data_IF_315441097772
#
_entry.id   IF_315441097772
#
_cell.length_a   1.000
_cell.length_b   1.000
_cell.length_c   1.000
_cell.angle_alpha   90.00
_cell.angle_beta   90.00
_cell.angle_gamma   90.00
#
_symmetry.space_group_name_H-M   'P 1'
#
loop_
_entity.id
_entity.type
_entity.pdbx_description
1 polymer ?
#
# COMPACT_ATOMS: atom_id res chain seq x y z
N UNK A 1 21.37 -6.80 1.49
CA UNK A 1 21.48 -5.75 0.86
C UNK A 1 21.41 -5.78 -0.73
N UNK A 2 21.48 -6.67 -1.26
CA UNK A 2 21.81 -6.84 -2.66
C UNK A 2 19.97 -6.84 -3.02
N UNK A 3 19.10 -7.36 -2.45
CA UNK A 3 17.64 -7.14 -2.60
C UNK A 3 17.12 -6.34 -2.33
N UNK A 4 17.27 -5.25 -1.77
CA UNK A 4 16.57 -3.73 -1.54
C UNK A 4 16.18 -3.00 -2.91
N UNK A 5 18.28 -3.09 -3.66
CA UNK A 5 17.81 -2.02 -5.08
C UNK A 5 17.03 -3.18 -6.38
N UNK A 6 17.09 -4.30 -6.17
CA UNK A 6 16.36 -5.12 -7.13
C UNK A 6 14.52 -4.59 -6.74
N UNK A 7 14.59 -4.95 -5.39
CA UNK A 7 12.95 -4.12 -5.35
C UNK A 7 12.55 -3.19 -5.38
N UNK A 8 13.12 -2.50 -5.33
CA UNK A 8 13.13 -0.31 -5.85
C UNK A 8 13.31 -0.65 -7.33
N UNK A 9 14.09 -1.56 -7.94
CA UNK A 9 14.20 -1.25 -9.59
C UNK A 9 12.85 -1.84 -10.04
N UNK A 10 12.43 -3.06 -9.53
CA UNK A 10 11.52 -3.94 -10.00
C UNK A 10 10.01 -3.15 -9.61
N UNK A 11 9.96 -2.29 -8.38
CA UNK A 11 8.80 -1.16 -8.09
C UNK A 11 8.85 -0.19 -9.36
N UNK A 12 9.67 0.41 -9.44
CA UNK A 12 9.74 1.75 -10.40
C UNK A 12 9.65 1.24 -11.68
N UNK A 13 9.74 0.04 -12.33
CA UNK A 13 9.24 -0.18 -13.29
C UNK A 13 7.64 -0.16 -13.30
N UNK A 14 7.05 -1.54 -12.51
CA UNK A 14 5.77 -1.58 -12.29
C UNK A 14 5.39 -0.30 -12.47
N UNK A 15 5.33 0.61 -11.76
CA UNK A 15 4.89 1.85 -11.05
C UNK A 15 4.87 2.66 -12.58
N UNK A 16 5.85 2.35 -13.66
CA UNK A 16 6.36 3.31 -14.61
C UNK A 16 5.29 2.48 -15.97
N UNK A 17 5.06 1.10 -16.06
CA UNK A 17 4.13 0.86 -16.78
C UNK A 17 2.34 0.70 -16.53
N UNK A 18 2.38 1.48 -15.34
CA UNK A 18 0.86 1.50 -14.96
C UNK A 18 0.58 3.20 -15.21
N UNK A 19 1.51 3.98 -15.15
CA UNK A 19 1.09 5.57 -15.85
C UNK A 19 0.41 5.65 -17.62
N UNK A 20 -0.73 6.60 -17.50
CA UNK A 20 -1.22 6.87 -18.57
C UNK A 20 -0.35 7.50 -19.49
N UNK A 21 0.68 7.44 -20.23
CA UNK A 21 1.55 8.61 -20.77
C UNK A 21 0.58 10.09 -21.37
N UNK A 22 -0.78 9.86 -21.72
CA UNK A 22 -1.84 10.98 -22.15
C UNK A 22 -2.21 12.10 -21.51
N UNK A 23 -1.82 11.08 -20.02
CA UNK A 23 -2.07 11.79 -18.58
C UNK A 23 -1.12 12.81 -18.17
N UNK A 24 -0.25 12.44 -19.21
CA UNK A 24 1.40 13.26 -18.45
C UNK A 24 1.43 14.50 -18.57
N UNK A 25 1.08 15.05 -19.47
CA UNK A 25 0.99 16.33 -19.90
C UNK A 25 2.80 16.65 -21.36
N UNK A 26 2.60 15.66 -21.77
CA UNK A 26 4.22 15.36 -22.25
C UNK A 26 4.13 15.95 -24.13
N UNK A 27 4.67 16.47 -24.45
CA UNK A 27 4.24 16.77 -25.80
C UNK A 27 4.49 15.38 -26.81
N UNK A 28 3.85 14.90 -28.06
CA UNK A 28 3.65 13.70 -28.63
C UNK A 28 5.12 13.97 -29.18
N UNK A 29 6.20 13.03 -29.13
CA UNK A 29 7.62 13.20 -29.70
C UNK A 29 7.49 12.31 -31.39
N UNK A 30 6.73 11.99 -32.08
CA UNK A 30 5.77 11.48 -33.19
C UNK A 30 6.95 10.02 -33.50
N UNK A 31 7.29 9.71 -32.35
CA UNK A 31 8.41 7.86 -32.12
C UNK A 31 6.81 7.06 -32.05
N UNK A 32 7.15 5.98 -32.40
CA UNK A 32 6.14 4.94 -32.08
C UNK A 32 6.55 3.83 -30.78
N UNK A 33 5.60 4.74 -29.86
CA UNK A 33 5.87 3.91 -28.40
C UNK A 33 5.60 2.37 -28.24
N UNK A 34 6.61 1.87 -28.03
CA UNK A 34 6.80 0.50 -27.54
C UNK A 34 6.55 -0.23 -25.97
N UNK A 35 6.75 0.75 -25.13
CA UNK A 35 6.36 0.69 -23.81
C UNK A 35 4.95 0.46 -23.42
N UNK A 36 3.90 0.00 -22.40
CA UNK A 36 2.61 0.52 -22.27
C UNK A 36 2.34 1.96 -21.42
N UNK A 37 3.31 2.10 -20.38
CA UNK A 37 3.33 3.48 -19.67
C UNK A 37 4.25 4.39 -20.29
N UNK A 38 4.81 5.09 -19.23
CA UNK A 38 5.86 5.83 -19.87
C UNK A 38 7.16 5.36 -20.30
N UNK A 39 8.40 6.16 -20.99
CA UNK A 39 9.43 5.70 -21.57
C UNK A 39 10.35 6.23 -20.10
N UNK A 40 11.28 5.43 -20.44
CA UNK A 40 12.72 6.49 -19.09
C UNK A 40 12.45 7.42 -19.23
N UNK A 41 13.44 8.33 -20.80
CA UNK A 41 13.19 9.72 -20.70
C UNK A 41 11.74 10.28 -20.15
N UNK A 42 10.89 10.13 -20.45
CA UNK A 42 9.70 10.75 -19.82
C UNK A 42 9.57 10.81 -18.63
N UNK A 43 9.58 9.86 -17.70
CA UNK A 43 9.41 9.86 -16.23
C UNK A 43 10.91 11.08 -15.64
N UNK A 44 12.13 10.72 -16.30
CA UNK A 44 13.37 11.55 -15.90
C UNK A 44 12.92 12.85 -16.45
N UNK A 45 12.12 13.44 -17.49
CA UNK A 45 11.93 14.61 -17.75
C UNK A 45 11.09 15.04 -16.72
N UNK A 46 9.69 14.46 -16.34
CA UNK A 46 8.86 15.15 -15.59
C UNK A 46 9.17 15.10 -13.89
N UNK A 47 10.55 14.29 -14.02
CA UNK A 47 11.16 14.31 -12.20
C UNK A 47 12.17 15.40 -12.21
N UNK A 48 12.79 16.08 -13.49
CA UNK A 48 13.98 16.55 -13.45
C UNK A 48 14.97 16.23 -13.13
N UNK A 49 15.75 14.99 -14.02
CA UNK A 49 16.24 13.92 -13.70
C UNK A 49 17.18 13.76 -15.36
N UNK A 50 18.15 13.18 -14.85
CA UNK A 50 18.52 12.67 -16.58
C UNK A 50 18.33 11.47 -16.53
N UNK A 51 18.15 11.05 -17.76
CA UNK A 51 17.27 9.36 -18.41
C UNK A 51 18.48 8.35 -17.91
N UNK A 52 19.81 8.29 -17.56
CA UNK A 52 20.66 7.83 -17.50
C UNK A 52 20.53 7.13 -16.15
N UNK A 53 20.42 8.44 -15.38
CA UNK A 53 20.43 8.55 -13.85
C UNK A 53 18.83 7.49 -13.61
N UNK A 54 17.88 8.09 -14.22
CA UNK A 54 16.34 7.17 -13.86
C UNK A 54 16.80 5.51 -14.24
N UNK A 55 17.26 5.07 -15.46
CA UNK A 55 18.10 3.91 -15.97
C UNK A 55 19.00 3.35 -15.10
N UNK A 56 19.46 3.77 -14.15
CA UNK A 56 20.37 3.10 -13.22
C UNK A 56 19.52 2.90 -11.81
N UNK A 57 18.74 3.81 -11.70
CA UNK A 57 17.75 3.10 -10.68
C UNK A 57 16.82 1.84 -11.24
N UNK A 58 16.40 2.05 -12.34
CA UNK A 58 15.42 0.88 -12.74
C UNK A 58 16.43 -1.15 -12.89
N UNK A 59 17.55 -0.02 -13.05
CA UNK A 59 18.86 -1.60 -13.28
C UNK A 59 18.96 -1.93 -11.86
N UNK A 60 18.10 -1.10 -10.54
CA UNK A 60 19.22 -1.87 -9.29
C UNK A 60 20.13 -1.47 -8.90
N UNK A 61 21.08 -0.12 -10.11
CA UNK A 61 22.35 -0.26 -9.70
C UNK A 61 22.47 0.88 -8.39
N UNK A 62 23.36 0.75 -7.31
CA UNK A 62 23.89 1.38 -5.90
C UNK A 62 23.55 2.95 -6.04
N UNK A 63 22.92 3.36 -6.19
CA UNK A 63 22.89 4.87 -6.17
C UNK A 63 21.79 5.48 -4.99
N UNK A 64 21.77 6.77 -4.22
CA UNK A 64 21.34 6.83 -3.55
C UNK A 64 20.49 8.19 -3.93
N UNK A 65 19.19 8.22 -3.93
CA UNK A 65 18.45 9.03 -4.66
C UNK A 65 18.25 10.66 -3.09
N UNK A 66 18.39 11.41 -3.13
CA UNK A 66 18.19 12.51 -1.97
C UNK A 66 16.45 12.37 -1.81
N UNK A 67 15.85 12.93 -1.08
CA UNK A 67 14.59 12.66 -0.28
C UNK A 67 13.68 13.50 -1.59
N UNK A 68 13.96 14.80 -2.05
CA UNK A 68 14.21 15.71 -3.57
C UNK A 68 13.73 14.58 -4.54
N UNK A 69 14.82 13.98 -4.89
CA UNK A 69 14.48 13.02 -6.33
C UNK A 69 13.46 11.88 -6.04
N UNK A 70 13.63 11.88 -4.80
CA UNK A 70 12.19 10.77 -4.48
C UNK A 70 10.86 10.88 -4.93
N UNK A 71 10.85 12.48 -3.93
CA UNK A 71 9.41 12.91 -3.98
C UNK A 71 9.10 13.51 -5.58
N UNK A 72 10.16 13.94 -6.55
CA UNK A 72 9.77 14.10 -7.76
C UNK A 72 9.38 13.16 -8.82
N UNK A 73 10.30 11.85 -7.90
CA UNK A 73 10.10 10.56 -9.21
C UNK A 73 8.58 9.93 -8.33
N UNK A 74 8.32 10.13 -7.32
CA UNK A 74 6.51 9.97 -6.90
C UNK A 74 5.33 10.59 -7.55
N UNK A 75 5.49 11.79 -7.99
CA UNK A 75 4.77 12.74 -8.49
C UNK A 75 4.95 12.05 -9.69
N UNK A 76 6.02 12.02 -11.29
CA UNK A 76 6.44 11.59 -12.39
C UNK A 76 5.35 10.32 -12.70
N UNK A 77 5.32 9.51 -11.40
CA UNK A 77 4.95 8.12 -11.38
C UNK A 77 3.53 7.88 -10.91
N UNK A 78 2.69 9.50 -10.80
CA UNK A 78 1.50 9.57 -10.12
C UNK A 78 1.14 8.73 -9.23
N UNK A 79 2.34 8.65 -7.83
CA UNK A 79 1.75 7.66 -6.95
C UNK A 79 1.13 8.08 -5.79
N UNK A 80 0.17 7.33 -5.62
CA UNK A 80 -0.71 7.29 -4.28
C UNK A 80 0.05 7.74 -3.17
N UNK A 81 -0.58 8.15 -1.54
CA UNK A 81 0.23 8.10 -0.67
C UNK A 81 0.83 7.13 0.01
N UNK A 82 0.22 5.79 -0.56
CA UNK A 82 0.58 4.20 -0.11
C UNK A 82 2.09 3.87 -0.89
N UNK A 83 2.03 4.12 -2.10
CA UNK A 83 3.38 4.01 -3.21
C UNK A 83 4.27 5.51 -2.82
N UNK A 84 3.96 6.50 -2.57
CA UNK A 84 4.66 7.11 -2.14
C UNK A 84 5.75 6.72 -0.97
N UNK A 85 5.18 6.41 0.06
CA UNK A 85 5.51 5.59 1.21
C UNK A 85 5.98 4.65 1.07
N UNK A 86 6.07 3.82 0.42
CA UNK A 86 6.40 2.32 -0.13
C UNK A 86 7.96 2.19 -0.66
N UNK A 87 7.43 3.88 -1.58
CA UNK A 87 9.14 3.94 -2.49
C UNK A 87 10.28 4.53 -1.29
N UNK A 88 9.80 5.36 -0.48
CA UNK A 88 10.49 5.95 0.78
C UNK A 88 11.02 4.59 1.57
N UNK A 89 10.16 4.06 2.02
CA UNK A 89 10.69 2.89 2.76
C UNK A 89 11.96 2.14 1.74
N UNK A 90 11.59 1.48 0.65
CA UNK A 90 12.85 1.18 -0.28
C UNK A 90 14.11 1.63 -0.83
N UNK A 91 13.79 3.08 -0.17
CA UNK A 91 15.21 3.67 -0.64
C UNK A 91 16.10 4.05 1.02
N UNK A 92 15.27 3.38 2.52
CA UNK A 92 15.55 3.49 3.51
C UNK A 92 15.65 4.89 3.81
N UNK A 93 14.73 6.24 3.67
CA UNK A 93 14.25 7.24 3.69
C UNK A 93 13.34 6.47 5.26
N UNK A 94 13.71 7.29 6.47
CA UNK A 94 12.96 7.12 7.32
C UNK A 94 11.36 8.15 7.14
N UNK A 95 10.69 7.20 6.69
CA UNK A 95 9.19 7.55 6.29
C UNK A 95 9.03 8.14 7.57
N UNK A 96 8.91 9.69 8.18
CA UNK A 96 8.44 10.40 9.19
C UNK A 96 7.85 9.19 10.30
N UNK A 97 8.59 8.93 12.06
CA UNK A 97 7.46 8.28 12.39
C UNK A 97 6.56 8.58 12.40
N UNK A 98 5.59 7.36 11.67
CA UNK A 98 3.68 7.50 11.57
C UNK A 98 3.67 7.78 12.68
N UNK A 99 3.38 8.76 13.32
CA UNK A 99 2.58 9.69 14.42
C UNK A 99 2.22 7.64 15.44
N UNK A 100 2.21 7.39 16.22
CA UNK A 100 2.00 6.49 16.86
C UNK A 100 -0.04 6.60 16.86
N UNK A 101 -0.12 5.92 15.83
CA UNK A 101 -1.55 6.57 15.93
C UNK A 101 -2.73 6.48 16.92
N UNK A 102 -3.65 6.85 17.45
CA UNK A 102 -4.45 7.05 18.26
C UNK A 102 -5.47 5.59 18.63
N UNK A 103 -5.21 4.88 19.48
CA UNK A 103 -5.74 4.04 19.72
C UNK A 103 -7.53 4.42 19.31
N UNK A 104 -8.22 3.76 18.23
CA UNK A 104 -9.70 3.83 17.80
C UNK A 104 -10.56 2.70 19.21
N UNK A 105 -11.77 3.80 19.32
CA UNK A 105 -12.42 3.71 20.39
C UNK A 105 -14.05 3.22 19.96
N UNK A 106 -14.40 2.48 20.46
CA UNK A 106 -15.84 2.38 19.52
C UNK A 106 -16.74 2.88 20.43
N UNK A 107 -17.58 3.77 20.40
CA UNK A 107 -18.84 4.46 21.11
C UNK A 107 -19.46 3.15 22.16
N UNK A 108 -20.09 3.42 22.91
CA UNK A 108 -20.89 2.30 23.88
C UNK A 108 -22.42 2.12 22.95
N UNK A 109 -22.65 3.74 21.90
CA UNK A 109 -23.90 3.23 21.04
C UNK A 109 -23.57 2.29 19.90
N UNK A 110 -22.52 1.96 19.52
CA UNK A 110 -22.02 0.85 18.64
C UNK A 110 -21.97 -0.31 19.27
N UNK A 111 -22.10 -0.84 20.54
CA UNK A 111 -21.59 -2.03 20.73
C UNK A 111 -22.92 -2.85 21.01
N UNK A 112 -24.38 -0.93 21.72
CA UNK A 112 -25.49 -1.86 21.40
C UNK A 112 -26.57 -1.81 20.90
N UNK A 113 -25.73 -1.20 19.34
CA UNK A 113 -26.45 -1.63 18.16
C UNK A 113 -25.94 -2.79 17.22
N UNK A 114 -24.89 -3.24 17.58
CA UNK A 114 -24.23 -4.88 17.28
C UNK A 114 -24.94 -5.79 17.75
N UNK A 115 -25.06 -5.51 19.41
CA UNK A 115 -25.85 -6.26 20.17
C UNK A 115 -27.29 -6.71 19.87
N UNK A 116 -27.91 -5.70 19.36
CA UNK A 116 -29.20 -5.76 19.16
C UNK A 116 -29.66 -6.45 17.86
N UNK A 117 -28.48 -7.02 17.35
CA UNK A 117 -28.50 -7.83 15.65
C UNK A 117 -27.91 -9.09 16.21
N UNK A 118 -28.98 -9.46 17.16
CA UNK A 118 -28.74 -11.09 17.78
C UNK A 118 -28.89 -12.00 16.23
N UNK A 119 -29.64 -11.68 15.49
CA UNK A 119 -30.01 -12.99 14.11
C UNK A 119 -28.48 -12.88 13.20
N UNK A 120 -27.76 -11.90 13.34
CA UNK A 120 -26.90 -11.44 12.40
C UNK A 120 -25.38 -11.20 12.77
N UNK A 121 -24.00 -12.08 12.10
CA UNK A 121 -23.15 -11.82 12.90
C UNK A 121 -22.59 -10.12 12.36
N UNK A 122 -22.15 -9.51 13.33
CA UNK A 122 -21.71 -7.75 13.30
C UNK A 122 -20.48 -7.69 13.60
N UNK A 123 -19.30 -6.97 12.74
CA UNK A 123 -18.15 -6.85 12.86
C UNK A 123 -17.94 -4.91 13.45
N UNK A 124 -17.79 -4.51 13.87
CA UNK A 124 -16.70 -2.96 13.55
C UNK A 124 -15.53 -3.28 13.56
N UNK A 125 -15.58 -2.38 12.28
CA UNK A 125 -13.93 -2.31 11.88
C UNK A 125 -13.11 -1.16 11.74
N UNK A 126 -12.02 -1.20 12.37
CA UNK A 126 -10.93 0.29 12.00
C UNK A 126 -10.74 0.62 10.70
N UNK A 127 -9.51 1.47 10.75
CA UNK A 127 -9.23 1.90 9.45
C UNK A 127 -8.42 1.07 8.51
N UNK A 128 -8.03 0.21 9.43
CA UNK A 128 -7.03 -1.12 8.85
C UNK A 128 -7.53 -2.32 9.06
N UNK A 129 -8.71 -2.35 9.14
CA UNK A 129 -9.67 -4.20 9.36
C UNK A 129 -9.32 -4.58 10.69
N UNK A 130 -9.10 -3.44 12.03
CA UNK A 130 -8.11 -4.06 13.28
C UNK A 130 -9.71 -4.30 13.84
N UNK A 131 -9.72 -5.62 14.35
CA UNK A 131 -11.84 -5.61 14.85
C UNK A 131 -11.86 -5.29 16.35
N UNK A 132 -12.45 -4.16 16.10
CA UNK A 132 -13.15 -3.27 17.56
C UNK A 132 -14.16 -3.49 18.28
N UNK A 133 -14.56 -4.16 17.47
CA UNK A 133 -15.90 -4.82 18.41
C UNK A 133 -16.86 -5.83 17.47
N UNK A 134 -17.03 -7.38 18.23
CA UNK A 134 -17.52 -8.18 17.30
C UNK A 134 -18.94 -8.69 18.74
N UNK A 135 -20.12 -8.62 17.55
CA UNK A 135 -21.23 -9.77 18.62
C UNK A 135 -21.22 -10.99 18.58
N UNK A 136 -22.29 -11.70 19.30
CA UNK A 136 -21.81 -12.88 20.20
C UNK A 136 -22.08 -13.95 18.78
N UNK A 137 -22.98 -13.70 17.42
CA UNK A 137 -23.07 -14.39 16.15
C UNK A 137 -21.50 -13.82 15.40
N UNK A 138 -21.13 -13.18 15.54
CA UNK A 138 -20.03 -12.91 14.57
C UNK A 138 -18.74 -13.51 15.36
N UNK A 139 -18.97 -13.48 16.65
CA UNK A 139 -17.50 -14.82 17.43
C UNK A 139 -18.02 -16.21 17.42
N UNK A 140 -19.12 -16.42 16.60
CA UNK A 140 -19.59 -17.91 16.76
C UNK A 140 -19.11 -18.38 15.38
N UNK A 141 -19.66 -17.20 14.00
CA UNK A 141 -19.00 -17.32 13.06
C UNK A 141 -17.51 -17.44 12.31
N UNK A 142 -17.10 -16.08 12.99
CA UNK A 142 -15.40 -16.50 12.45
C UNK A 142 -14.89 -16.64 13.44
N UNK A 143 -14.31 -15.73 14.59
CA UNK A 143 -13.80 -16.25 15.55
C UNK A 143 -13.23 -15.54 16.66
N UNK A 144 -13.32 -15.91 18.03
CA UNK A 144 -13.69 -14.59 19.52
C UNK A 144 -12.59 -14.21 19.12
N UNK A 145 -12.55 -13.19 18.19
CA UNK A 145 -11.43 -11.79 18.58
C UNK A 145 -11.12 -11.43 19.73
N UNK A 146 -11.89 -11.68 20.53
CA UNK A 146 -11.37 -11.08 22.28
C UNK A 146 -10.36 -11.95 22.86
N UNK A 147 -10.72 -13.33 21.88
CA UNK A 147 -9.44 -14.59 22.40
C UNK A 147 -7.75 -13.74 22.32
N UNK A 148 -8.10 -13.48 21.01
CA UNK A 148 -6.69 -12.64 19.91
C UNK A 148 -6.33 -11.91 21.10
N UNK A 149 -4.69 -11.23 20.67
CA UNK A 149 -4.30 -10.03 21.73
C UNK A 149 -4.32 -8.99 20.62
N UNK A 150 -4.43 -7.90 21.16
CA UNK A 150 -5.04 -6.45 20.47
C UNK A 150 -3.78 -6.54 19.15
N UNK A 151 -2.35 -7.08 19.48
CA UNK A 151 -1.64 -6.35 18.01
C UNK A 151 -2.02 -6.88 16.95
N UNK A 152 -2.61 -8.00 16.88
CA UNK A 152 -3.34 -9.43 16.22
C UNK A 152 -4.38 -8.91 16.09
N UNK A 153 -5.16 -8.77 16.71
CA UNK A 153 -6.67 -8.53 16.18
C UNK A 153 -7.09 -7.87 14.96
N UNK A 154 -6.97 -8.42 14.07
CA UNK A 154 -7.15 -7.75 12.95
C UNK A 154 -7.64 -8.50 11.91
N UNK A 155 -9.00 -8.22 11.35
CA UNK A 155 -9.63 -9.26 10.02
C UNK A 155 -9.27 -9.66 8.80
N UNK A 156 -8.63 -8.63 8.44
CA UNK A 156 -7.28 -9.13 6.91
C UNK A 156 -6.18 -10.16 7.12
N UNK A 157 -5.72 -9.60 8.74
CA UNK A 157 -4.50 -11.02 8.94
C UNK A 157 -5.46 -11.85 9.47
N UNK A 158 -6.11 -12.60 9.50
CA UNK A 158 -7.02 -13.97 10.51
C UNK A 158 -7.63 -14.25 8.97
N UNK A 159 -8.09 -13.96 8.04
CA UNK A 159 -8.82 -14.24 6.73
C UNK A 159 -7.53 -14.89 5.67
N UNK A 160 -6.14 -13.98 5.64
CA UNK A 160 -4.94 -14.71 5.25
C UNK A 160 -4.41 -15.41 5.85
N UNK A 161 -3.97 -15.32 7.16
CA UNK A 161 -3.19 -16.18 7.65
C UNK A 161 -3.56 -17.65 8.79
N UNK A 162 -5.11 -17.11 9.32
CA UNK A 162 -5.44 -17.67 9.73
C UNK A 162 -5.64 -19.79 9.05
N UNK A 163 -5.25 -20.83 9.54
CA UNK A 163 -6.21 -21.89 8.95
C UNK A 163 -7.11 -21.86 8.84
N UNK A 164 -7.91 -22.04 10.13
CA UNK A 164 -9.88 -21.91 10.49
C UNK A 164 -10.60 -21.10 9.30
N UNK A 165 -9.95 -19.59 8.69
CA UNK A 165 -10.44 -18.59 8.29
C UNK A 165 -10.71 -19.55 6.53
N UNK A 166 -9.83 -20.26 6.40
CA UNK A 166 -9.99 -20.59 5.63
C UNK A 166 -10.81 -21.46 4.42
N UNK A 167 -11.65 -22.52 5.96
CA UNK A 167 -12.45 -22.96 6.02
C UNK A 167 -14.13 -22.49 5.71
N UNK A 168 -13.83 -21.24 6.50
CA UNK A 168 -15.16 -20.43 6.05
C UNK A 168 -15.14 -19.97 5.07
N UNK A 169 -14.25 -19.37 3.99
CA UNK A 169 -14.74 -18.72 2.71
C UNK A 169 -13.84 -19.49 1.74
N UNK A 170 -14.76 -20.33 0.98
CA UNK A 170 -14.60 -21.03 -0.31
C UNK A 170 -14.09 -20.37 -1.19
N UNK A 171 -13.24 -20.54 -2.10
CA UNK A 171 -13.18 -19.91 -3.32
C UNK A 171 -13.81 -19.80 -4.30
#
# INVERSE_FOLDING_TARGET
>A
MTGLNRELADFLRRARDHVDPSRAGLPSDGRVRRVKGLRREEVALLAGVSTDYYARLEQGRRINPSPAVVEAIGRALELDEAGRTHLRDLIGLPSSPTKSRSVQRVRPGLYQLIDALDGEPALVLGRRTDVLAANRMAKALFADFDKIPPKERNYARWIFLNEDARSLFAD
#
